data_IF_093801145531
#
_entry.id   IF_093801145531
#
_cell.length_a   1.000
_cell.length_b   1.000
_cell.length_c   1.000
_cell.angle_alpha   90.00
_cell.angle_beta   90.00
_cell.angle_gamma   90.00
#
_symmetry.space_group_name_H-M   'P 1'
#
loop_
_entity.id
_entity.type
_entity.pdbx_description
1 polymer ?
#
# COMPACT_ATOMS: atom_id res chain seq x y z
N UNK A 1 24.31 -6.33 -0.60
CA UNK A 1 23.05 -5.79 -1.04
C UNK A 1 22.63 -4.25 -0.72
N UNK A 2 22.00 -2.89 -1.52
CA UNK A 2 21.55 -2.07 -1.43
C UNK A 2 20.13 -1.66 -1.31
N UNK A 3 19.67 -1.41 -0.03
CA UNK A 3 17.97 -1.38 0.06
C UNK A 3 17.94 0.27 0.36
N UNK A 4 16.80 0.77 -0.44
CA UNK A 4 16.31 1.86 -0.24
C UNK A 4 14.88 1.91 0.58
N UNK A 5 15.05 2.72 1.82
CA UNK A 5 13.69 2.98 2.49
C UNK A 5 13.21 4.35 1.41
N UNK A 6 11.77 3.95 1.07
CA UNK A 6 10.68 5.05 0.59
C UNK A 6 9.28 5.27 1.84
N UNK A 7 9.08 6.68 1.37
CA UNK A 7 8.00 7.07 2.61
C UNK A 7 6.82 7.23 1.70
N UNK A 8 6.11 6.51 1.16
CA UNK A 8 4.93 6.45 1.07
C UNK A 8 4.13 7.92 0.91
N UNK A 9 3.49 8.98 0.06
CA UNK A 9 2.55 9.83 0.22
C UNK A 9 0.82 9.04 1.02
N UNK A 10 0.56 9.66 2.33
CA UNK A 10 -0.71 9.63 2.79
C UNK A 10 -1.69 10.26 2.54
N UNK A 11 -2.29 9.83 1.29
CA UNK A 11 -3.12 10.75 0.17
C UNK A 11 -4.67 10.44 0.18
N UNK A 12 -5.22 10.15 1.68
CA UNK A 12 -6.51 9.83 2.07
C UNK A 12 -6.46 8.69 3.53
N UNK A 13 -8.02 8.17 2.93
CA UNK A 13 -8.23 7.07 3.85
C UNK A 13 -8.79 5.89 3.64
N UNK A 14 -9.26 4.83 4.57
CA UNK A 14 -10.37 3.90 4.64
C UNK A 14 -11.32 4.30 3.97
N UNK A 15 -12.70 4.23 3.38
CA UNK A 15 -14.11 4.60 3.49
C UNK A 15 -14.61 3.57 3.74
N UNK A 16 -15.98 3.77 4.19
CA UNK A 16 -17.06 3.10 4.73
C UNK A 16 -17.27 1.79 4.33
N UNK A 17 -17.18 1.41 3.11
CA UNK A 17 -17.20 0.45 2.21
C UNK A 17 -15.93 -0.81 2.56
N UNK A 18 -14.45 -0.61 2.98
CA UNK A 18 -13.91 -1.04 3.17
C UNK A 18 -14.02 -2.56 4.11
N UNK A 19 -13.68 -4.03 3.77
CA UNK A 19 -13.90 -5.25 3.85
C UNK A 19 -12.45 -5.18 4.36
N UNK A 20 -12.68 -5.85 5.81
CA UNK A 20 -11.30 -7.04 6.30
C UNK A 20 -11.51 -8.22 6.22
N UNK A 21 -11.11 -8.90 5.94
CA UNK A 21 -10.89 -10.07 5.98
C UNK A 21 -10.73 -10.90 7.07
N UNK A 22 -11.52 -12.55 7.75
CA UNK A 22 -11.36 -12.83 8.72
C UNK A 22 -9.96 -13.50 8.87
N UNK A 23 -9.23 -13.89 7.62
CA UNK A 23 -7.71 -14.13 7.47
C UNK A 23 -6.19 -12.82 8.19
N UNK A 24 -6.08 -13.20 8.87
CA UNK A 24 -4.68 -12.10 9.38
C UNK A 24 -3.61 -12.70 8.51
N UNK A 25 -2.72 -11.88 8.63
CA UNK A 25 -0.96 -11.86 8.12
C UNK A 25 -0.48 -12.82 9.40
N UNK A 26 0.15 -13.31 8.94
CA UNK A 26 1.25 -14.39 10.03
C UNK A 26 1.58 -13.72 11.49
N UNK A 27 1.91 -12.12 11.18
CA UNK A 27 2.04 -10.45 12.33
C UNK A 27 0.88 -10.24 13.05
N UNK A 28 -0.51 -11.06 12.64
CA UNK A 28 -1.61 -10.98 13.19
C UNK A 28 -2.38 -9.53 12.77
N UNK A 29 -1.91 -9.19 11.86
CA UNK A 29 -2.48 -7.85 10.87
C UNK A 29 -3.77 -8.14 10.23
N UNK A 30 -5.08 -7.99 10.47
CA UNK A 30 -6.19 -8.46 9.04
C UNK A 30 -5.83 -8.03 8.12
N UNK A 31 -6.22 -9.21 7.21
CA UNK A 31 -6.59 -8.59 5.72
C UNK A 31 -7.18 -7.82 5.49
N UNK A 32 -6.80 -6.95 4.46
CA UNK A 32 -7.67 -6.09 3.63
C UNK A 32 -8.17 -6.81 2.09
N UNK A 33 -9.62 -7.30 2.17
CA UNK A 33 -10.24 -8.05 0.85
C UNK A 33 -10.95 -7.12 -0.28
N UNK A 34 -11.16 -6.02 0.55
CA UNK A 34 -11.83 -5.11 -0.58
C UNK A 34 -11.41 -3.62 0.21
N UNK A 35 -10.40 -2.53 -0.73
CA UNK A 35 -10.15 -1.18 -0.04
C UNK A 35 -11.05 -0.18 -0.64
N UNK A 36 -12.03 0.07 0.02
CA UNK A 36 -12.66 1.59 -0.63
C UNK A 36 -11.95 3.10 -0.06
N UNK A 37 -10.94 3.31 -0.85
CA UNK A 37 -9.74 4.24 -0.75
C UNK A 37 -10.99 5.55 -1.04
N UNK A 38 -10.82 6.77 0.04
CA UNK A 38 -11.45 8.25 -0.46
C UNK A 38 -10.19 8.42 -0.44
N UNK A 39 -9.69 9.36 -1.26
CA UNK A 39 -8.44 10.35 -1.69
C UNK A 39 -8.97 11.69 -1.05
N UNK A 40 -7.89 12.18 -0.17
CA UNK A 40 -8.15 13.33 0.38
C UNK A 40 -6.36 13.91 0.30
N UNK A 41 -6.82 15.22 -0.86
CA UNK A 41 -5.21 16.20 -0.81
C UNK A 41 -3.93 15.26 -1.35
N UNK A 42 -4.75 14.03 -2.41
CA UNK A 42 -3.50 13.73 -2.97
C UNK A 42 -2.67 14.59 -3.74
N UNK A 43 -1.32 14.41 -4.01
CA UNK A 43 -0.27 15.56 -4.57
C UNK A 43 -0.22 14.91 -5.98
N UNK A 44 -0.43 13.92 -6.27
CA UNK A 44 0.17 13.05 -7.61
C UNK A 44 1.65 11.90 -7.40
N UNK A 45 1.73 11.36 -6.43
CA UNK A 45 2.76 10.44 -6.11
C UNK A 45 2.35 9.54 -6.57
N UNK A 46 3.09 8.65 -6.93
CA UNK A 46 3.24 7.45 -8.17
C UNK A 46 2.61 6.31 -6.88
N UNK A 47 3.23 6.48 -5.59
CA UNK A 47 3.41 5.29 -4.68
C UNK A 47 2.31 5.71 -3.15
N UNK A 48 1.46 5.21 -3.01
CA UNK A 48 0.56 5.51 -1.86
C UNK A 48 0.78 4.90 -0.81
N UNK A 49 0.56 5.46 0.44
CA UNK A 49 0.38 4.65 1.66
C UNK A 49 -1.26 5.09 2.16
N UNK A 50 -1.68 3.41 3.05
CA UNK A 50 -3.03 3.91 3.52
C UNK A 50 -2.64 2.33 4.98
N UNK A 51 -3.65 2.79 5.36
CA UNK A 51 -4.22 1.62 6.51
C UNK A 51 -4.17 0.13 5.91
N UNK A 52 -3.02 -0.73 6.12
CA UNK A 52 -2.26 -2.02 6.20
C UNK A 52 -2.25 -2.13 4.03
N UNK A 53 -2.27 -1.19 3.32
CA UNK A 53 -2.59 -1.27 1.88
C UNK A 53 -1.69 -0.42 1.70
N UNK A 54 -1.00 -0.60 0.36
CA UNK A 54 -0.09 0.22 -0.90
C UNK A 54 -0.91 0.71 -2.04
N UNK A 55 -1.00 1.71 -2.61
CA UNK A 55 -1.79 1.72 -3.91
C UNK A 55 -0.20 2.60 -4.92
N UNK A 56 -0.44 1.56 -5.74
CA UNK A 56 0.23 2.18 -7.08
C UNK A 56 -0.19 2.26 -8.37
N UNK A 57 0.18 3.68 -8.35
CA UNK A 57 -0.06 3.47 -10.79
C UNK A 57 0.46 2.20 -11.45
N UNK A 58 -0.63 2.37 -12.51
CA UNK A 58 -0.26 0.95 -12.63
C UNK A 58 0.88 0.90 -14.01
N UNK A 59 1.49 2.25 -14.14
CA UNK A 59 2.79 2.72 -14.65
C UNK A 59 4.05 1.98 -13.82
N UNK A 60 3.90 2.62 -12.08
CA UNK A 60 5.11 2.21 -11.23
C UNK A 60 4.88 0.98 -11.39
N UNK A 61 3.64 0.18 -11.14
CA UNK A 61 3.33 -1.35 -10.76
C UNK A 61 4.42 -2.60 -12.03
N UNK A 62 3.96 -1.86 -13.28
CA UNK A 62 4.79 -2.42 -14.58
C UNK A 62 6.44 -1.79 -14.30
N UNK A 63 6.73 -0.93 -13.98
CA UNK A 63 8.30 -1.50 -13.37
C UNK A 63 8.71 -1.90 -12.19
N UNK A 64 7.85 -1.83 -10.97
CA UNK A 64 8.35 -2.78 -10.51
C UNK A 64 8.21 -4.52 -11.01
N UNK A 65 7.65 -5.07 -11.97
CA UNK A 65 7.30 -6.50 -12.48
C UNK A 65 8.38 -6.53 -13.19
N UNK A 66 8.76 -5.12 -14.31
CA UNK A 66 9.85 -5.02 -14.85
C UNK A 66 11.51 -5.39 -14.37
N UNK A 67 11.58 -4.70 -13.24
CA UNK A 67 12.63 -4.53 -12.68
C UNK A 67 13.32 -5.73 -11.80
N UNK A 68 12.31 -6.44 -11.67
CA UNK A 68 12.23 -7.52 -10.63
C UNK A 68 12.17 -7.39 -9.09
N UNK A 69 11.83 -6.42 -8.42
CA UNK A 69 11.71 -5.73 -7.61
C UNK A 69 11.47 -6.11 -6.59
N UNK A 70 11.80 -6.58 -5.21
CA UNK A 70 11.45 -7.34 -4.04
C UNK A 70 10.59 -6.10 -3.51
N UNK A 71 9.70 -5.99 -2.82
CA UNK A 71 9.48 -4.64 -2.32
C UNK A 71 9.09 -5.96 -0.32
N UNK A 72 9.63 -5.51 0.37
CA UNK A 72 9.55 -5.81 1.86
C UNK A 72 8.89 -4.61 2.35
N UNK A 73 7.76 -5.02 2.78
CA UNK A 73 6.39 -3.96 3.45
C UNK A 73 6.61 -4.18 5.17
N UNK A 74 7.54 -3.78 5.44
CA UNK A 74 7.57 -3.47 7.07
C UNK A 74 7.16 -1.79 7.63
N UNK A 75 5.68 -1.84 8.34
CA UNK A 75 5.26 -0.94 9.10
C UNK A 75 6.18 -0.81 10.11
N UNK A 76 6.67 0.48 9.98
CA UNK A 76 7.57 1.35 10.97
C UNK A 76 6.70 1.39 12.41
N UNK A 77 6.14 1.63 12.63
CA UNK A 77 5.06 1.30 14.57
C UNK A 77 4.05 0.28 14.37
#
# INVERSE_FOLDING_TARGET
>A
MKLYCLEPEVAGGIGENTVFSMETFPNGQQKVSHLHYEFVGWLGDALLETCLCFIVTASLASLIVLASLDINLERWR
#
